data_IF_427262741845
#
_entry.id   IF_427262741845
#
_cell.length_a   1.000
_cell.length_b   1.000
_cell.length_c   1.000
_cell.angle_alpha   90.00
_cell.angle_beta   90.00
_cell.angle_gamma   90.00
#
_symmetry.space_group_name_H-M   'P 1'
#
loop_
_entity.id
_entity.type
_entity.pdbx_description
1 polymer ?
#
# COMPACT_ATOMS: atom_id res chain seq x y z
N UNK A 1 50.20 -4.44 -21.41
CA UNK A 1 50.15 -5.37 -20.29
C UNK A 1 49.57 -3.94 -19.05
N UNK A 2 48.76 -3.92 -18.51
CA UNK A 2 47.27 -4.95 -18.09
C UNK A 2 46.35 -3.86 -17.52
N UNK A 3 44.92 -3.95 -18.05
CA UNK A 3 44.16 -3.60 -17.89
C UNK A 3 43.32 -2.98 -16.37
N UNK A 4 42.83 -1.80 -16.25
CA UNK A 4 41.84 -1.55 -15.19
C UNK A 4 40.93 -2.47 -15.04
N UNK A 5 40.30 -2.92 -14.14
CA UNK A 5 38.67 -4.06 -13.65
C UNK A 5 37.97 -2.77 -12.87
N UNK A 6 36.89 -3.14 -13.33
CA UNK A 6 35.75 -2.32 -12.70
C UNK A 6 35.29 -3.06 -11.98
N UNK A 7 35.05 -3.22 -10.64
CA UNK A 7 34.49 -4.08 -10.14
C UNK A 7 33.32 -3.71 -9.79
N UNK A 8 32.20 -4.38 -10.12
CA UNK A 8 30.48 -4.15 -9.57
C UNK A 8 30.05 -3.72 -8.37
N UNK A 9 29.81 -2.70 -8.36
CA UNK A 9 28.85 -2.79 -7.19
C UNK A 9 27.44 -3.38 -6.84
N UNK A 10 27.71 -4.25 -6.29
CA UNK A 10 26.62 -5.31 -5.59
C UNK A 10 26.20 -4.51 -4.86
N UNK A 11 24.87 -4.88 -5.42
CA UNK A 11 23.72 -4.54 -4.34
C UNK A 11 24.00 -5.48 -3.17
N UNK A 12 24.46 -4.59 -2.20
CA UNK A 12 24.45 -4.65 -0.64
C UNK A 12 23.16 -4.70 0.14
N UNK A 13 22.10 -6.00 0.18
CA UNK A 13 20.77 -6.09 0.66
C UNK A 13 21.40 -5.47 1.65
N UNK A 14 21.03 -4.25 2.11
CA UNK A 14 20.92 -3.75 3.92
C UNK A 14 20.58 -4.33 4.59
N UNK A 15 21.53 -5.59 5.72
CA UNK A 15 21.24 -6.11 6.26
C UNK A 15 19.63 -5.65 7.49
N UNK A 16 18.96 -5.73 7.73
CA UNK A 16 17.85 -5.60 8.92
C UNK A 16 18.62 -5.20 9.96
N UNK A 17 19.17 -4.11 10.03
CA UNK A 17 19.60 -3.26 11.29
C UNK A 17 19.29 -3.93 12.44
N UNK A 18 20.06 -4.61 13.12
CA UNK A 18 19.68 -5.19 14.62
C UNK A 18 19.55 -4.40 15.77
N UNK A 19 18.01 -3.64 16.31
CA UNK A 19 17.74 -2.85 17.00
C UNK A 19 17.68 -3.40 18.05
N UNK A 20 18.21 -3.68 19.17
CA UNK A 20 17.98 -3.88 20.58
C UNK A 20 16.43 -3.82 21.32
N UNK A 21 16.08 -4.58 21.66
CA UNK A 21 14.78 -4.58 22.17
C UNK A 21 14.74 -4.42 23.86
N UNK A 22 13.76 -3.49 24.54
CA UNK A 22 14.55 -3.52 26.32
C UNK A 22 13.23 -4.54 26.30
N UNK A 23 13.57 -5.26 27.30
CA UNK A 23 12.81 -6.71 28.18
C UNK A 23 12.41 -6.69 29.38
N UNK A 24 12.59 -5.69 30.18
CA UNK A 24 12.39 -5.02 31.34
C UNK A 24 10.86 -5.20 31.60
N UNK A 25 9.52 -5.27 31.25
CA UNK A 25 8.66 -5.20 31.55
C UNK A 25 7.79 -6.82 30.34
N UNK A 26 8.67 -8.05 30.11
CA UNK A 26 8.01 -8.59 29.44
C UNK A 26 7.23 -10.40 31.07
N UNK A 27 7.02 -9.63 32.35
CA UNK A 27 6.39 -10.36 32.96
C UNK A 27 5.47 -9.56 33.00
N UNK A 28 4.89 -8.35 32.24
CA UNK A 28 3.81 -7.65 33.17
C UNK A 28 2.81 -8.39 32.10
N UNK A 29 1.47 -8.62 32.84
CA UNK A 29 0.07 -8.89 32.05
C UNK A 29 -0.65 -7.75 32.10
N UNK A 30 -0.91 -8.03 30.62
CA UNK A 30 -1.97 -6.90 29.75
C UNK A 30 -3.09 -6.97 29.64
N UNK A 31 -4.50 -6.79 29.49
CA UNK A 31 -5.76 -7.23 28.47
C UNK A 31 -5.57 -6.61 27.83
N UNK A 32 -6.08 -7.57 26.92
CA UNK A 32 -6.82 -7.30 25.33
C UNK A 32 -7.73 -6.83 25.39
N UNK A 33 -8.44 -5.54 24.94
CA UNK A 33 -10.15 -5.52 24.80
C UNK A 33 -10.49 -5.00 23.42
N UNK A 34 -11.82 -5.75 23.04
CA UNK A 34 -12.50 -5.40 21.70
C UNK A 34 -13.16 -4.42 22.48
N UNK A 35 -13.59 -2.92 21.74
CA UNK A 35 -14.26 -2.59 21.53
C UNK A 35 -15.28 -1.72 20.69
N UNK A 36 -16.06 -1.18 20.62
CA UNK A 36 -17.37 -1.05 19.56
C UNK A 36 -16.62 0.66 19.02
N UNK A 37 -16.84 0.52 17.95
CA UNK A 37 -15.90 2.09 17.39
C UNK A 37 -16.36 3.18 17.96
N UNK A 38 -17.95 3.11 18.00
CA UNK A 38 -18.41 4.40 18.48
C UNK A 38 -18.27 4.82 20.21
N UNK A 39 -17.86 4.40 21.14
CA UNK A 39 -16.72 3.98 21.35
C UNK A 39 -15.41 5.16 21.47
N UNK A 40 -14.63 4.14 20.61
CA UNK A 40 -13.26 4.45 20.20
C UNK A 40 -13.40 5.83 19.59
N UNK A 41 -14.45 5.63 19.04
CA UNK A 41 -14.03 7.71 18.50
C UNK A 41 -14.49 8.59 18.69
N UNK A 42 -15.25 8.43 19.88
CA UNK A 42 -15.26 9.28 21.68
C UNK A 42 -14.29 9.40 21.98
N UNK A 43 -13.37 8.33 22.06
CA UNK A 43 -12.07 8.19 22.94
C UNK A 43 -10.90 9.31 22.58
N UNK A 44 -11.01 8.97 21.19
CA UNK A 44 -10.36 10.01 20.18
C UNK A 44 -10.38 11.25 19.72
N UNK A 45 -11.27 11.56 19.98
CA UNK A 45 -12.13 13.26 20.44
C UNK A 45 -11.66 13.35 21.51
N UNK A 46 -11.95 12.85 22.49
CA UNK A 46 -11.25 13.33 23.95
C UNK A 46 -10.04 13.33 24.31
N UNK A 47 -9.47 14.42 24.05
CA UNK A 47 -7.62 14.71 24.14
C UNK A 47 -6.99 13.54 24.75
N UNK A 48 -6.21 12.65 24.72
CA UNK A 48 -5.22 11.59 25.61
C UNK A 48 -5.34 11.71 26.96
N UNK A 49 -5.15 12.73 27.42
CA UNK A 49 -4.88 12.43 29.25
C UNK A 49 -6.03 12.84 29.94
N UNK A 50 -7.29 12.96 29.17
CA UNK A 50 -8.47 12.94 29.76
C UNK A 50 -9.24 11.64 30.35
N UNK A 51 -9.76 11.38 30.91
CA UNK A 51 -10.28 10.39 32.05
C UNK A 51 -11.45 10.17 31.30
N UNK A 52 -11.63 8.84 30.57
CA UNK A 52 -12.81 8.50 29.79
C UNK A 52 -13.74 7.75 30.39
N UNK A 53 -13.96 6.63 31.56
CA UNK A 53 -14.98 6.23 31.85
C UNK A 53 -14.42 5.86 33.22
N UNK A 54 -14.74 4.18 33.84
CA UNK A 54 -14.41 3.78 34.81
C UNK A 54 -14.77 2.03 34.42
N UNK A 55 -13.98 1.68 34.84
CA UNK A 55 -14.17 0.19 35.36
C UNK A 55 -14.37 -0.68 36.22
N UNK A 56 -15.59 -1.17 36.14
CA UNK A 56 -16.01 -1.69 37.35
C UNK A 56 -16.09 -3.29 37.53
N UNK A 57 -15.57 -3.75 38.09
CA UNK A 57 -15.13 -5.54 38.45
C UNK A 57 -15.93 -5.70 39.43
N UNK A 58 -16.90 -6.65 39.60
CA UNK A 58 -17.49 -7.38 40.16
C UNK A 58 -17.07 -8.84 40.10
N UNK A 59 -16.57 -9.43 41.26
CA UNK A 59 -16.63 -10.68 41.32
C UNK A 59 -17.18 -11.29 42.73
N UNK A 60 -17.97 -12.12 42.40
CA UNK A 60 -19.32 -13.37 42.95
C UNK A 60 -19.01 -14.20 43.10
N UNK A 61 -18.23 -14.27 44.80
CA UNK A 61 -18.19 -15.53 45.37
C UNK A 61 -19.18 -16.59 46.00
N UNK A 62 -19.62 -17.48 44.76
CA UNK A 62 -20.57 -17.82 45.46
C UNK A 62 -20.38 -19.19 46.67
N UNK A 63 -20.81 -18.88 47.98
CA UNK A 63 -20.20 -19.33 49.17
C UNK A 63 -20.53 -20.61 49.39
N UNK A 64 -19.35 -21.49 49.57
CA UNK A 64 -19.73 -23.07 49.94
C UNK A 64 -20.84 -24.09 49.50
N UNK A 65 -20.49 -24.47 48.53
CA UNK A 65 -21.18 -26.10 48.59
C UNK A 65 -21.42 -26.55 47.74
N UNK A 66 -20.63 -27.21 46.50
CA UNK A 66 -20.29 -28.61 45.60
C UNK A 66 -19.30 -27.90 44.88
N UNK A 67 -18.11 -29.29 44.95
CA UNK A 67 -17.19 -29.47 43.72
C UNK A 67 -17.39 -28.80 42.15
N UNK A 68 -17.44 -27.48 41.63
CA UNK A 68 -16.63 -27.22 40.57
C UNK A 68 -17.17 -25.82 40.28
N UNK A 69 -16.43 -24.70 41.02
CA UNK A 69 -16.89 -23.38 41.30
C UNK A 69 -16.23 -22.46 40.12
N UNK A 70 -17.45 -22.19 39.17
CA UNK A 70 -17.06 -21.47 38.17
C UNK A 70 -17.06 -19.98 38.86
N UNK A 71 -15.81 -19.33 38.82
CA UNK A 71 -15.53 -17.74 38.91
C UNK A 71 -16.14 -16.99 38.34
N UNK A 72 -17.10 -16.47 38.43
CA UNK A 72 -18.12 -15.40 37.11
C UNK A 72 -17.38 -14.15 37.86
N UNK A 73 -16.61 -13.64 36.98
CA UNK A 73 -16.49 -12.25 37.27
C UNK A 73 -17.17 -11.21 36.48
N UNK A 74 -18.17 -10.32 36.53
CA UNK A 74 -18.89 -9.32 35.79
C UNK A 74 -17.93 -7.81 36.09
N UNK A 75 -17.42 -7.77 34.41
CA UNK A 75 -16.90 -6.56 34.34
C UNK A 75 -17.44 -5.94 33.88
N UNK A 76 -17.90 -4.45 33.96
CA UNK A 76 -18.35 -3.23 33.05
C UNK A 76 -18.30 -2.21 32.95
N UNK A 77 -18.43 -1.51 31.58
CA UNK A 77 -17.22 0.13 31.82
C UNK A 77 -18.49 1.01 31.44
N UNK A 78 -18.36 1.74 31.99
CA UNK A 78 -18.74 3.46 32.59
C UNK A 78 -18.15 3.91 32.10
N UNK A 79 -18.93 5.21 31.20
CA UNK A 79 -18.08 5.88 30.42
C UNK A 79 -18.71 7.05 30.85
N UNK A 80 -17.35 8.03 31.26
CA UNK A 80 -17.86 9.24 31.95
C UNK A 80 -19.01 10.56 31.22
N UNK A 81 -19.56 11.13 32.42
CA UNK A 81 -20.65 11.57 31.97
C UNK A 81 -20.60 12.86 31.17
N UNK A 82 -19.42 13.86 31.49
CA UNK A 82 -18.75 14.95 30.89
C UNK A 82 -18.72 14.54 29.23
N UNK A 83 -18.06 13.34 29.10
CA UNK A 83 -18.02 13.14 28.03
C UNK A 83 -19.45 12.71 27.10
N UNK A 84 -20.23 11.91 27.70
CA UNK A 84 -21.58 11.46 27.18
C UNK A 84 -22.14 13.31 26.53
N UNK A 85 -22.07 14.10 27.86
CA UNK A 85 -22.51 15.82 27.70
C UNK A 85 -21.91 16.07 26.27
N UNK A 86 -20.66 16.36 25.94
CA UNK A 86 -20.16 16.82 24.75
C UNK A 86 -20.17 15.49 23.55
N UNK A 87 -20.51 14.21 23.59
CA UNK A 87 -20.77 13.68 22.51
C UNK A 87 -21.68 13.93 21.62
N UNK A 88 -22.85 15.08 21.86
CA UNK A 88 -24.37 15.47 21.10
C UNK A 88 -24.85 13.97 20.41
N UNK A 89 -24.92 13.80 18.84
CA UNK A 89 -25.94 12.91 18.89
C UNK A 89 -25.29 11.89 18.91
N UNK A 90 -24.19 11.57 19.26
CA UNK A 90 -23.37 9.94 20.01
C UNK A 90 -23.53 9.93 21.80
N UNK A 91 -24.28 10.86 21.52
CA UNK A 91 -24.48 10.70 23.50
C UNK A 91 -25.42 9.87 23.56
N UNK A 92 -26.62 9.40 22.89
CA UNK A 92 -27.82 8.21 22.74
C UNK A 92 -27.13 7.21 22.33
N UNK A 93 -26.15 6.94 21.68
CA UNK A 93 -25.43 5.61 21.41
C UNK A 93 -24.65 5.28 22.80
N UNK A 94 -24.47 5.40 23.88
CA UNK A 94 -24.12 5.21 24.96
C UNK A 94 -25.42 5.60 26.04
N UNK A 95 -25.31 4.12 27.07
CA UNK A 95 -26.77 4.25 28.07
C UNK A 95 -26.73 5.50 28.69
N UNK A 96 -27.39 6.35 28.91
CA UNK A 96 -27.76 6.94 29.87
C UNK A 96 -28.54 6.74 31.32
N UNK A 97 -27.97 6.90 32.29
CA UNK A 97 -28.14 6.54 33.79
C UNK A 97 -29.00 7.09 33.90
N UNK A 98 -30.75 6.71 33.59
CA UNK A 98 -31.29 7.45 34.48
C UNK A 98 -31.44 6.76 35.92
N UNK A 99 -31.50 7.76 36.87
CA UNK A 99 -31.93 7.50 38.24
C UNK A 99 -32.97 6.35 38.51
N UNK A 100 -33.07 5.79 38.91
CA UNK A 100 -34.04 4.70 38.78
C UNK A 100 -35.27 5.24 40.62
N UNK A 101 -36.56 5.57 40.03
CA UNK A 101 -37.96 5.79 41.21
C UNK A 101 -37.54 4.62 41.97
N UNK A 102 -37.61 4.52 43.14
CA UNK A 102 -37.63 3.58 44.03
C UNK A 102 -38.60 2.23 43.83
N UNK A 103 -38.78 1.11 43.33
CA UNK A 103 -39.54 0.05 43.73
C UNK A 103 -39.18 -0.68 42.49
N UNK A 104 -38.85 -1.83 43.06
CA UNK A 104 -39.29 -3.86 42.97
C UNK A 104 -38.35 -4.15 43.23
N UNK A 105 -38.53 -5.52 44.17
CA UNK A 105 -37.71 -6.20 44.75
C UNK A 105 -37.33 -7.43 43.58
N UNK A 106 -37.27 -7.11 42.22
CA UNK A 106 -37.17 -7.95 41.14
C UNK A 106 -35.91 -7.31 40.44
N UNK A 107 -34.69 -7.95 40.45
CA UNK A 107 -33.29 -7.35 39.94
C UNK A 107 -33.46 -7.69 38.73
N UNK A 108 -34.16 -6.94 37.84
CA UNK A 108 -34.14 -6.83 36.49
C UNK A 108 -32.60 -5.94 36.30
N UNK A 109 -31.79 -6.87 35.66
CA UNK A 109 -30.73 -6.06 35.26
C UNK A 109 -30.52 -4.79 34.11
N UNK A 110 -30.67 -3.73 35.23
CA UNK A 110 -30.79 -2.32 34.32
C UNK A 110 -30.19 -2.30 33.18
N UNK A 111 -30.71 -1.65 32.47
CA UNK A 111 -30.04 -1.26 31.42
C UNK A 111 -29.28 0.31 31.17
N UNK A 112 -28.03 -0.17 31.52
CA UNK A 112 -27.54 1.23 31.43
C UNK A 112 -25.45 0.86 31.68
N UNK A 113 -25.16 -0.32 31.27
CA UNK A 113 -23.74 0.29 30.55
C UNK A 113 -23.22 -1.10 30.08
N UNK A 114 -21.92 -1.01 29.50
CA UNK A 114 -21.21 -1.88 28.37
C UNK A 114 -20.54 -2.99 29.53
N UNK A 115 -21.32 -4.35 29.08
CA UNK A 115 -20.67 -5.40 29.60
C UNK A 115 -19.63 -5.87 28.85
N UNK A 116 -18.44 -6.18 29.60
CA UNK A 116 -17.30 -6.85 29.00
C UNK A 116 -17.69 -8.39 29.16
N UNK A 117 -17.74 -9.32 27.89
CA UNK A 117 -17.37 -10.85 27.35
C UNK A 117 -15.83 -11.16 27.66
N UNK A 118 -15.53 -11.57 29.35
CA UNK A 118 -14.04 -11.72 29.36
C UNK A 118 -14.16 -13.49 28.71
N UNK A 119 -13.14 -13.17 27.87
CA UNK A 119 -12.50 -14.83 27.10
C UNK A 119 -11.82 -15.50 28.32
N UNK A 120 -12.29 -16.13 29.14
CA UNK A 120 -11.56 -17.08 29.91
C UNK A 120 -10.56 -18.17 29.09
N UNK A 121 -9.28 -19.08 29.10
CA UNK A 121 -9.49 -20.29 28.72
C UNK A 121 -9.88 -21.24 29.62
N UNK A 122 -10.81 -22.34 29.25
CA UNK A 122 -11.04 -23.61 29.44
C UNK A 122 -10.24 -24.32 30.40
N UNK A 123 -10.53 -24.46 31.74
CA UNK A 123 -9.43 -25.34 32.20
C UNK A 123 -9.63 -27.22 31.50
N UNK A 124 -8.68 -27.73 31.38
CA UNK A 124 -8.33 -29.28 30.15
C UNK A 124 -9.28 -30.11 30.66
N UNK A 125 -10.23 -30.27 31.99
CA UNK A 125 -10.74 -31.40 32.56
C UNK A 125 -12.32 -30.96 32.66
N UNK A 126 -13.01 -30.51 31.89
CA UNK A 126 -14.07 -30.40 32.22
C UNK A 126 -15.21 -31.77 30.57
N UNK A 127 -15.95 -32.41 31.00
CA UNK A 127 -16.37 -33.10 29.83
C UNK A 127 -17.68 -32.36 28.90
N UNK A 128 -18.12 -33.06 27.55
CA UNK A 128 -18.81 -31.68 27.20
C UNK A 128 -20.30 -32.14 27.11
N UNK A 129 -20.78 -31.18 27.84
CA UNK A 129 -22.25 -31.05 28.04
C UNK A 129 -23.08 -30.68 26.96
N UNK A 130 -23.70 -31.46 26.76
CA UNK A 130 -24.61 -31.80 25.37
C UNK A 130 -25.96 -30.55 25.50
N UNK A 131 -26.11 -29.92 24.61
CA UNK A 131 -27.31 -29.02 24.55
C UNK A 131 -27.09 -27.13 24.89
N UNK A 132 -26.54 -26.87 23.62
CA UNK A 132 -26.88 -25.30 23.82
C UNK A 132 -26.52 -25.24 22.11
N UNK A 133 -28.01 -25.50 21.03
CA UNK A 133 -28.27 -24.74 19.87
C UNK A 133 -28.79 -23.20 20.09
N UNK A 134 -27.52 -22.57 19.49
CA UNK A 134 -27.81 -20.76 19.04
C UNK A 134 -26.41 -20.59 18.41
N UNK A 135 -26.26 -19.80 17.34
CA UNK A 135 -25.25 -19.07 16.79
C UNK A 135 -23.96 -18.94 17.69
N UNK A 136 -23.85 -19.67 18.17
CA UNK A 136 -22.45 -18.70 19.27
C UNK A 136 -21.36 -19.59 19.36
N UNK A 137 -20.45 -20.05 18.35
CA UNK A 137 -19.28 -20.90 18.10
C UNK A 137 -18.46 -19.56 18.53
N UNK A 138 -18.18 -18.99 19.55
CA UNK A 138 -17.17 -17.90 19.74
C UNK A 138 -16.04 -19.36 20.28
N UNK A 139 -14.80 -19.91 18.95
CA UNK A 139 -13.68 -20.59 19.54
C UNK A 139 -13.32 -19.97 20.54
N UNK A 140 -13.02 -20.47 21.74
CA UNK A 140 -11.79 -19.35 22.76
C UNK A 140 -10.41 -20.02 22.07
N UNK A 141 -9.90 -18.61 21.68
CA UNK A 141 -9.13 -18.35 20.76
C UNK A 141 -7.40 -18.19 21.30
N UNK A 142 -7.50 -18.63 23.00
CA UNK A 142 -6.37 -18.71 23.83
C UNK A 142 -5.58 -19.76 23.68
N UNK A 143 -6.37 -21.08 23.26
CA UNK A 143 -5.64 -22.22 22.70
C UNK A 143 -4.56 -22.39 21.44
N UNK A 144 -3.33 -22.34 22.46
CA UNK A 144 -2.66 -22.61 21.48
C UNK A 144 -1.54 -20.95 20.77
N UNK A 145 -2.13 -20.10 20.99
CA UNK A 145 -1.70 -18.63 21.11
C UNK A 145 -1.09 -17.73 21.64
N UNK A 146 0.05 -17.09 22.05
CA UNK A 146 0.75 -16.43 22.80
C UNK A 146 0.49 -14.86 22.12
N UNK A 147 0.13 -13.94 23.12
CA UNK A 147 0.38 -12.55 22.41
C UNK A 147 0.98 -11.53 23.37
N UNK A 148 2.09 -10.91 22.36
CA UNK A 148 2.86 -9.80 23.42
C UNK A 148 2.59 -8.07 22.86
N UNK A 149 2.87 -7.26 23.39
CA UNK A 149 2.68 -6.13 23.04
C UNK A 149 3.91 -5.41 23.08
N UNK A 150 4.74 -5.22 21.77
CA UNK A 150 6.15 -4.43 21.45
C UNK A 150 5.38 -2.94 21.30
N UNK A 151 6.54 -1.86 21.60
CA UNK A 151 6.54 -0.85 21.38
C UNK A 151 7.38 0.01 20.47
N UNK A 152 6.94 1.05 19.46
CA UNK A 152 8.25 1.69 18.65
C UNK A 152 7.98 3.23 19.30
N UNK A 153 8.69 3.45 19.80
CA UNK A 153 9.19 4.93 20.56
C UNK A 153 10.25 5.91 19.16
N UNK A 154 9.78 6.99 19.08
CA UNK A 154 10.71 7.81 17.99
C UNK A 154 11.37 8.88 19.65
N UNK A 155 12.56 8.21 19.28
CA UNK A 155 13.86 9.32 20.08
C UNK A 155 13.74 10.88 19.49
N UNK A 156 12.46 11.47 20.05
CA UNK A 156 13.18 12.53 20.45
C UNK A 156 14.01 13.34 21.35
N UNK A 157 15.22 13.55 21.28
CA UNK A 157 15.81 13.74 21.82
C UNK A 157 15.18 14.89 22.80
N UNK A 158 15.40 14.91 24.22
CA UNK A 158 15.20 16.26 24.81
C UNK A 158 16.15 16.97 25.12
N UNK A 159 16.00 18.25 24.89
CA UNK A 159 16.92 18.83 24.85
C UNK A 159 17.84 19.14 26.38
N UNK A 160 18.81 18.68 26.62
CA UNK A 160 19.29 19.04 27.90
C UNK A 160 19.17 20.27 29.00
N UNK A 161 18.83 20.23 30.04
CA UNK A 161 18.68 21.44 31.20
C UNK A 161 20.25 20.80 31.92
N UNK A 162 21.35 21.45 32.13
CA UNK A 162 22.65 21.05 32.68
C UNK A 162 22.27 20.91 33.86
N UNK A 163 23.01 19.07 34.32
CA UNK A 163 23.60 19.30 35.47
C UNK A 163 25.08 18.33 35.18
N UNK A 164 25.81 18.80 36.24
CA UNK A 164 27.13 18.11 36.06
C UNK A 164 27.38 16.72 37.46
N UNK A 165 28.04 15.87 37.15
CA UNK A 165 28.69 14.88 37.92
C UNK A 165 29.37 13.56 37.05
N UNK A 166 30.71 13.70 36.81
CA UNK A 166 31.89 12.33 36.87
C UNK A 166 31.47 11.18 37.08
N UNK A 167 31.54 10.70 35.84
CA UNK A 167 32.43 9.26 36.24
C UNK A 167 32.30 8.17 35.10
N UNK A 168 33.81 7.72 34.25
CA UNK A 168 34.24 7.16 33.08
C UNK A 168 33.84 5.32 33.67
N UNK A 169 32.74 4.50 32.52
CA UNK A 169 33.38 4.35 31.45
C UNK A 169 32.35 3.15 30.47
N UNK A 170 32.82 2.80 29.89
CA UNK A 170 33.43 2.97 28.00
C UNK A 170 32.50 2.65 27.29
N UNK A 171 32.63 3.62 25.84
CA UNK A 171 32.19 3.09 24.46
C UNK A 171 30.74 2.69 24.09
N UNK A 172 30.10 3.31 24.32
CA UNK A 172 28.28 2.93 23.98
C UNK A 172 28.31 3.66 22.21
N UNK A 173 28.20 2.94 21.99
CA UNK A 173 28.22 3.27 20.10
C UNK A 173 27.15 4.31 20.05
N UNK A 174 27.25 5.40 19.26
CA UNK A 174 26.40 6.63 19.18
C UNK A 174 25.69 5.92 18.17
N UNK A 175 24.31 5.67 19.11
CA UNK A 175 23.16 5.38 18.13
C UNK A 175 22.59 6.33 17.61
N UNK A 176 22.52 6.60 16.22
CA UNK A 176 21.91 7.59 15.69
C UNK A 176 20.39 7.81 15.81
N UNK A 177 19.67 8.76 16.05
CA UNK A 177 18.21 9.02 16.47
C UNK A 177 17.71 7.96 15.34
N UNK A 178 17.37 6.97 16.40
CA UNK A 178 16.71 5.41 16.17
C UNK A 178 15.69 5.23 16.74
N UNK A 179 14.97 4.44 16.25
CA UNK A 179 14.09 3.89 16.55
C UNK A 179 14.29 2.86 17.88
N UNK A 180 12.86 3.57 19.49
CA UNK A 180 13.62 2.39 20.29
C UNK A 180 12.67 1.32 20.49
N UNK A 181 12.81 0.15 20.74
CA UNK A 181 12.18 -1.04 20.84
C UNK A 181 11.68 -1.67 22.21
N UNK A 182 10.73 -1.52 22.67
CA UNK A 182 10.40 -2.32 24.16
C UNK A 182 9.15 -3.03 23.74
N UNK A 183 9.49 -4.54 24.68
CA UNK A 183 8.47 -5.13 25.14
C UNK A 183 7.21 -4.39 26.41
N UNK A 184 6.34 -4.35 26.56
CA UNK A 184 5.58 -3.87 26.82
C UNK A 184 5.01 -4.33 27.78
N UNK A 185 4.38 -6.02 27.92
CA UNK A 185 3.97 -7.09 28.73
C UNK A 185 3.67 -7.89 27.54
N UNK A 186 2.97 -9.26 28.50
CA UNK A 186 2.54 -10.42 28.07
C UNK A 186 0.69 -10.55 27.92
N UNK A 187 0.07 -10.55 26.81
CA UNK A 187 -1.97 -10.40 26.88
C UNK A 187 -2.16 -11.76 28.05
N UNK A 188 -2.64 -11.71 29.01
CA UNK A 188 -3.02 -12.51 29.88
C UNK A 188 -4.37 -12.29 30.13
N UNK A 189 -5.45 -11.51 29.58
CA UNK A 189 -6.77 -11.61 29.52
C UNK A 189 -7.38 -11.03 28.00
N UNK A 190 -8.43 -11.53 27.52
CA UNK A 190 -8.81 -11.03 26.89
C UNK A 190 -10.54 -10.95 26.52
N UNK A 191 -10.53 -9.73 26.41
CA UNK A 191 -12.42 -9.30 26.78
C UNK A 191 -12.98 -8.60 25.08
N UNK A 192 -13.84 -8.78 24.91
CA UNK A 192 -15.08 -8.15 24.15
C UNK A 192 -16.11 -7.04 24.63
N UNK A 193 -15.86 -5.81 25.08
CA UNK A 193 -17.03 -4.83 24.96
C UNK A 193 -17.90 -4.65 24.35
N UNK A 194 -19.26 -5.45 24.98
CA UNK A 194 -20.51 -5.39 23.98
C UNK A 194 -21.09 -4.31 24.22
N UNK A 195 -21.85 -3.81 23.14
CA UNK A 195 -22.84 -2.87 23.62
C UNK A 195 -23.87 -3.06 23.62
N UNK A 196 -24.65 -2.08 24.69
CA UNK A 196 -26.11 -2.34 25.41
C UNK A 196 -27.19 -2.47 24.13
N UNK A 197 -28.06 -3.55 24.38
CA UNK A 197 -28.72 -3.67 23.26
C UNK A 197 -30.02 -2.44 23.18
N UNK A 198 -29.32 -1.18 22.56
CA UNK A 198 -30.47 -0.70 22.69
C UNK A 198 -30.70 -0.36 21.05
N UNK A 199 -31.95 0.09 20.77
CA UNK A 199 -32.50 0.42 19.23
C UNK A 199 -32.01 1.76 18.22
N UNK A 200 -31.14 2.40 19.20
CA UNK A 200 -30.55 3.60 18.05
C UNK A 200 -28.95 2.81 17.93
N UNK A 201 -28.78 2.19 18.77
CA UNK A 201 -27.32 1.32 18.24
C UNK A 201 -27.50 -0.06 17.02
N UNK A 202 -28.65 -0.39 17.18
CA UNK A 202 -29.09 -1.66 16.04
C UNK A 202 -29.66 -1.16 15.16
N UNK A 203 -30.12 0.58 15.03
CA UNK A 203 -30.08 1.41 13.75
C UNK A 203 -28.75 1.93 12.84
N UNK A 204 -28.09 2.16 13.88
CA UNK A 204 -26.98 2.70 13.26
C UNK A 204 -26.18 1.69 12.61
N UNK A 205 -26.11 0.25 13.43
CA UNK A 205 -25.60 -0.82 12.55
C UNK A 205 -26.15 -1.34 11.41
N UNK A 206 -27.47 -1.60 11.01
CA UNK A 206 -28.16 -1.62 10.37
C UNK A 206 -28.08 -0.72 8.99
N UNK A 207 -27.58 0.63 9.67
CA UNK A 207 -26.90 1.87 8.23
C UNK A 207 -25.56 1.37 7.86
N UNK A 208 -24.80 0.82 9.00
CA UNK A 208 -23.62 0.60 8.48
C UNK A 208 -23.29 -0.34 7.73
N UNK A 209 -23.92 -1.85 7.96
CA UNK A 209 -24.55 -2.76 6.98
C UNK A 209 -25.11 -2.72 5.83
N UNK A 210 -25.87 -1.55 5.64
CA UNK A 210 -26.50 -0.94 4.22
C UNK A 210 -25.76 -0.23 3.73
N UNK A 211 -24.64 0.47 4.07
CA UNK A 211 -23.74 1.02 3.46
C UNK A 211 -22.35 0.13 2.98
N UNK A 212 -22.29 -0.54 3.77
CA UNK A 212 -20.96 -2.26 3.69
C UNK A 212 -21.60 -2.75 2.37
N UNK A 213 -22.86 -3.23 2.47
CA UNK A 213 -23.57 -4.20 1.67
C UNK A 213 -24.08 -3.11 0.20
N UNK A 214 -23.71 -2.12 0.19
CA UNK A 214 -23.95 -1.31 -0.78
C UNK A 214 -23.26 -2.34 -2.61
N UNK A 215 -23.84 -2.82 -3.58
CA UNK A 215 -23.22 -3.05 -4.77
C UNK A 215 -22.40 -2.53 -4.89
N UNK A 216 -20.95 -3.08 -5.49
CA UNK A 216 -19.91 -2.26 -6.09
C UNK A 216 -19.97 -2.51 -7.54
N UNK A 217 -21.04 -2.92 -7.97
CA UNK A 217 -21.81 -2.57 -9.53
C UNK A 217 -22.73 -1.91 -9.12
N UNK A 218 -23.26 -0.79 -9.69
CA UNK A 218 -24.86 -0.38 -10.08
C UNK A 218 -25.42 -1.68 -11.31
N UNK A 219 -26.52 -2.11 -11.55
CA UNK A 219 -26.88 -2.69 -12.81
C UNK A 219 -27.82 -1.75 -13.45
N UNK A 220 -27.36 -1.01 -14.50
CA UNK A 220 -28.33 0.06 -15.08
C UNK A 220 -28.90 -0.74 -16.43
N UNK A 221 -30.09 -0.53 -16.41
CA UNK A 221 -30.80 -0.75 -17.30
C UNK A 221 -31.03 0.28 -18.41
N UNK A 222 -30.12 -0.40 -19.48
CA UNK A 222 -29.76 0.83 -20.79
C UNK A 222 -31.37 0.66 -21.09
N UNK A 223 -31.88 1.91 -21.64
CA UNK A 223 -33.57 2.16 -22.52
C UNK A 223 -33.57 1.75 -23.30
N UNK A 224 -31.84 2.15 -24.28
CA UNK A 224 -31.65 1.84 -25.27
C UNK A 224 -30.46 0.63 -25.77
N UNK A 225 -30.32 -0.09 -27.01
CA UNK A 225 -29.59 -1.03 -26.92
C UNK A 225 -28.29 -0.18 -27.33
N UNK A 226 -27.44 -0.66 -26.59
CA UNK A 226 -25.80 -0.46 -26.78
C UNK A 226 -25.38 -0.76 -28.00
N UNK A 227 -24.97 0.05 -29.22
CA UNK A 227 -24.65 -0.36 -30.49
C UNK A 227 -23.50 -0.43 -30.49
N UNK A 228 -22.73 -1.63 -30.53
CA UNK A 228 -21.61 -2.19 -30.74
C UNK A 228 -21.16 -2.37 -32.13
N UNK A 229 -20.10 -1.18 -32.70
CA UNK A 229 -19.97 -1.12 -34.07
C UNK A 229 -19.16 -2.47 -34.25
N UNK A 230 -19.61 -3.06 -35.52
CA UNK A 230 -19.22 -4.52 -35.81
C UNK A 230 -17.59 -3.86 -36.55
N UNK A 231 -16.45 -4.74 -36.32
CA UNK A 231 -15.21 -4.22 -36.18
C UNK A 231 -14.93 -4.05 -37.73
N UNK A 232 -14.32 -2.82 -37.76
CA UNK A 232 -14.17 -2.43 -39.17
C UNK A 232 -12.90 -2.93 -39.98
N UNK A 233 -12.80 -3.81 -41.12
CA UNK A 233 -12.05 -4.22 -41.60
C UNK A 233 -10.44 -3.42 -41.77
N UNK A 234 -10.87 -1.71 -42.06
CA UNK A 234 -10.06 -0.76 -41.98
C UNK A 234 -10.39 0.65 -41.33
N UNK A 235 -9.59 0.62 -40.14
CA UNK A 235 -9.54 2.15 -38.95
C UNK A 235 -9.74 3.34 -40.01
N UNK A 236 -10.34 4.20 -39.89
CA UNK A 236 -10.22 5.44 -40.66
C UNK A 236 -8.89 6.34 -40.82
N UNK A 237 -8.19 6.10 -39.71
CA UNK A 237 -6.45 6.25 -39.36
C UNK A 237 -5.85 5.73 -40.02
N UNK A 238 -6.29 4.29 -40.77
CA UNK A 238 -5.37 3.70 -41.83
C UNK A 238 -5.42 4.35 -43.30
N UNK A 239 -7.04 4.30 -43.54
CA UNK A 239 -7.32 5.06 -44.98
C UNK A 239 -6.81 6.61 -45.26
N UNK A 240 -7.00 7.16 -44.00
CA UNK A 240 -6.58 8.86 -43.95
C UNK A 240 -4.81 9.23 -44.28
N UNK A 241 -4.15 8.03 -43.13
CA UNK A 241 -3.07 8.75 -43.21
C UNK A 241 -2.14 8.02 -44.31
N UNK A 242 -2.23 6.58 -44.39
CA UNK A 242 -1.51 5.80 -45.04
C UNK A 242 -1.95 6.14 -46.10
N UNK A 243 -3.11 6.20 -46.57
CA UNK A 243 -3.86 6.14 -48.54
C UNK A 243 -3.50 7.52 -48.85
N UNK A 244 -2.98 8.96 -47.85
CA UNK A 244 -2.99 10.18 -48.48
C UNK A 244 -1.38 10.36 -48.48
N UNK A 245 -0.82 9.47 -47.80
CA UNK A 245 0.66 9.47 -47.84
C UNK A 245 0.63 8.81 -49.04
N UNK A 246 0.59 7.61 -49.52
CA UNK A 246 1.29 6.77 -50.34
C UNK A 246 0.42 7.46 -52.43
N UNK A 247 -0.68 8.58 -51.77
CA UNK A 247 -0.81 8.89 -52.78
C UNK A 247 -0.25 10.27 -53.01
N UNK A 248 0.46 11.28 -52.18
CA UNK A 248 1.39 12.19 -52.33
C UNK A 248 2.93 11.29 -52.48
N UNK A 249 2.98 10.62 -52.30
CA UNK A 249 4.94 9.70 -52.45
C UNK A 249 4.48 9.31 -54.00
N UNK A 250 3.60 8.57 -55.10
CA UNK A 250 3.51 8.14 -56.06
C UNK A 250 4.43 7.35 -56.16
N UNK A 251 4.67 6.61 -57.58
CA UNK A 251 5.38 5.60 -57.54
C UNK A 251 7.09 5.95 -57.66
N UNK A 252 8.39 5.37 -57.57
CA UNK A 252 9.13 5.77 -57.42
C UNK A 252 9.70 5.90 -59.38
N UNK A 253 9.94 6.85 -59.82
CA UNK A 253 9.91 6.64 -61.47
C UNK A 253 11.95 7.27 -61.08
N UNK A 254 12.15 6.58 -62.39
CA UNK A 254 13.80 6.69 -62.45
C UNK A 254 14.50 7.56 -63.04
N UNK A 255 15.02 8.77 -62.49
CA UNK A 255 15.49 9.99 -61.99
C UNK A 255 16.94 9.94 -63.07
N UNK A 256 17.32 10.51 -63.76
CA UNK A 256 18.83 10.67 -64.75
C UNK A 256 19.31 10.34 -63.71
N UNK A 257 21.12 9.56 -64.13
CA UNK A 257 22.01 9.51 -63.41
C UNK A 257 22.76 10.04 -62.47
N UNK A 258 23.05 11.25 -63.14
CA UNK A 258 23.75 12.49 -62.63
C UNK A 258 23.27 13.13 -61.56
N UNK A 259 21.91 13.35 -61.48
CA UNK A 259 21.00 13.65 -60.47
C UNK A 259 21.45 12.99 -59.33
N UNK A 260 20.80 11.83 -59.30
CA UNK A 260 20.47 11.06 -58.18
C UNK A 260 22.21 10.50 -57.37
N UNK A 261 22.98 11.33 -58.65
CA UNK A 261 24.45 10.83 -57.95
C UNK A 261 24.91 12.23 -57.69
N UNK A 262 24.24 13.54 -57.72
CA UNK A 262 24.51 14.94 -57.11
C UNK A 262 23.77 14.86 -55.32
N UNK A 263 22.07 14.09 -55.81
CA UNK A 263 21.41 13.78 -53.93
C UNK A 263 22.36 12.81 -52.97
N UNK A 264 23.02 11.73 -53.37
CA UNK A 264 23.79 11.20 -53.39
C UNK A 264 24.81 11.27 -52.57
N UNK A 265 25.54 12.26 -53.16
CA UNK A 265 26.62 12.78 -52.42
C UNK A 265 26.38 13.80 -51.54
N UNK A 266 25.46 14.63 -51.51
CA UNK A 266 24.73 15.40 -50.62
C UNK A 266 24.30 14.87 -49.60
N UNK A 267 23.81 13.38 -49.71
CA UNK A 267 23.52 12.79 -48.51
C UNK A 267 24.72 12.72 -47.33
N UNK A 268 25.17 11.81 -48.38
CA UNK A 268 26.48 11.38 -47.90
C UNK A 268 27.89 12.54 -47.40
N UNK A 269 27.81 13.60 -47.33
CA UNK A 269 27.59 14.90 -46.87
C UNK A 269 27.55 15.01 -45.60
N UNK A 270 26.42 14.83 -45.11
CA UNK A 270 25.55 14.75 -44.44
C UNK A 270 25.65 14.13 -43.22
N UNK A 271 26.00 12.48 -43.91
CA UNK A 271 26.23 11.04 -42.68
C UNK A 271 27.41 10.18 -43.65
N UNK A 272 28.15 9.73 -43.22
CA UNK A 272 29.13 9.48 -43.58
C UNK A 272 29.18 8.17 -44.38
N UNK A 273 27.74 6.97 -42.90
CA UNK A 273 27.25 5.79 -43.36
C UNK A 273 25.95 5.83 -43.31
N UNK A 274 25.22 5.61 -44.58
CA UNK A 274 23.80 4.79 -44.94
C UNK A 274 23.13 3.82 -44.69
N UNK A 275 22.22 3.52 -44.29
CA UNK A 275 21.62 2.17 -44.91
C UNK A 275 20.70 2.16 -45.64
N UNK A 276 20.42 0.97 -46.52
CA UNK A 276 20.24 1.54 -47.98
C UNK A 276 18.55 2.08 -48.15
N UNK A 277 18.03 1.35 -46.89
CA UNK A 277 16.62 1.95 -46.51
C UNK A 277 16.50 3.30 -46.71
N UNK A 278 17.64 4.12 -46.03
CA UNK A 278 17.27 5.51 -45.97
C UNK A 278 17.84 6.13 -47.52
N UNK A 279 18.93 5.34 -47.88
CA UNK A 279 19.15 6.20 -49.72
C UNK A 279 17.81 6.07 -50.46
N UNK A 280 17.37 5.08 -49.96
CA UNK A 280 15.80 4.64 -51.12
C UNK A 280 14.84 5.65 -50.15
N UNK A 281 14.74 5.71 -49.39
CA UNK A 281 13.47 6.89 -49.19
C UNK A 281 14.23 8.71 -49.65
N UNK A 282 15.05 8.48 -49.40
CA UNK A 282 15.92 10.29 -49.46
C UNK A 282 16.06 10.27 -51.61
N UNK A 283 16.34 9.13 -51.82
CA UNK A 283 16.77 9.42 -53.73
C UNK A 283 15.81 9.18 -54.39
N UNK A 284 14.09 8.52 -53.44
CA UNK A 284 12.91 7.75 -54.15
C UNK A 284 13.34 7.11 -55.77
N UNK A 285 14.43 6.58 -55.58
CA UNK A 285 14.82 5.83 -56.65
C UNK A 285 14.26 4.18 -56.87
N UNK A 286 14.18 3.05 -58.06
CA UNK A 286 13.57 1.61 -57.66
C UNK A 286 15.23 1.34 -57.15
N UNK A 287 15.26 0.30 -56.77
CA UNK A 287 16.07 -0.88 -55.69
C UNK A 287 16.99 -1.37 -56.56
N UNK A 288 16.90 -1.66 -57.46
CA UNK A 288 17.33 -2.41 -58.62
C UNK A 288 18.67 -0.60 -59.22
N UNK A 289 18.21 -0.04 -59.85
CA UNK A 289 18.95 1.64 -59.79
C UNK A 289 19.31 2.07 -59.28
N UNK A 290 18.77 2.05 -57.91
CA UNK A 290 19.82 2.82 -57.06
C UNK A 290 21.38 1.77 -56.41
N UNK A 291 21.29 0.69 -56.71
CA UNK A 291 22.01 -0.55 -56.13
C UNK A 291 22.79 -0.60 -57.27
N UNK A 292 22.62 -0.14 -58.61
CA UNK A 292 23.50 -0.11 -59.61
C UNK A 292 24.32 0.98 -59.87
N UNK A 293 24.57 2.05 -59.28
CA UNK A 293 24.66 3.30 -59.05
C UNK A 293 25.82 3.63 -57.86
N UNK A 294 25.21 2.76 -56.78
CA UNK A 294 25.87 2.56 -55.49
C UNK A 294 27.43 1.42 -55.71
N UNK A 295 27.32 0.61 -56.53
CA UNK A 295 28.19 -0.10 -56.90
C UNK A 295 29.26 0.42 -57.20
N UNK A 296 28.82 1.44 -58.03
CA UNK A 296 29.88 2.09 -59.18
C UNK A 296 30.72 3.34 -57.53
N UNK A 297 29.96 3.66 -56.88
CA UNK A 297 30.61 5.06 -56.24
C UNK A 297 30.49 4.50 -55.07
N UNK A 298 30.45 3.43 -53.86
CA UNK A 298 30.12 3.35 -52.40
C UNK A 298 30.48 1.46 -52.49
N UNK A 299 30.69 1.50 -51.56
CA UNK A 299 31.60 0.24 -50.58
C UNK A 299 29.99 0.15 -49.73
N UNK A 300 29.73 -1.10 -49.77
CA UNK A 300 29.20 -2.14 -48.47
C UNK A 300 30.02 -2.82 -47.45
N UNK A 301 29.58 -2.22 -46.19
CA UNK A 301 30.00 -2.75 -45.13
C UNK A 301 29.24 -3.64 -44.52
N UNK A 302 29.92 -5.20 -44.37
CA UNK A 302 29.06 -6.07 -44.20
C UNK A 302 30.25 -6.45 -42.88
N UNK A 303 30.61 -5.66 -41.90
CA UNK A 303 31.31 -6.08 -40.65
C UNK A 303 30.72 -4.88 -39.75
N UNK A 304 30.80 -4.98 -38.25
CA UNK A 304 30.26 -4.17 -37.33
C UNK A 304 31.33 -3.25 -37.33
N UNK A 305 31.63 -1.82 -36.62
CA UNK A 305 30.23 -1.35 -36.20
C UNK A 305 29.04 -1.12 -37.12
N UNK A 306 29.84 -0.89 -38.67
CA UNK A 306 28.91 0.06 -39.42
C UNK A 306 28.11 -1.41 -40.49
N UNK A 307 27.70 -2.49 -40.26
CA UNK A 307 27.25 -3.43 -40.43
C UNK A 307 25.85 -3.00 -41.13
N UNK A 308 26.11 -3.66 -42.48
CA UNK A 308 24.86 -3.24 -43.84
C UNK A 308 24.81 -1.77 -44.20
N UNK A 309 25.60 -1.01 -44.06
CA UNK A 309 25.48 0.36 -44.15
C UNK A 309 26.19 0.55 -45.60
N UNK A 310 26.49 1.54 -46.13
CA UNK A 310 27.16 1.80 -47.39
C UNK A 310 27.91 3.51 -47.16
N UNK A 311 28.86 3.31 -47.84
CA UNK A 311 29.30 4.59 -47.76
C UNK A 311 30.36 4.41 -49.06
N UNK A 312 30.48 6.06 -48.85
CA UNK A 312 31.44 6.32 -50.19
C UNK A 312 33.22 5.64 -50.52
N UNK A 313 33.34 5.35 -51.77
CA UNK A 313 34.61 4.91 -51.87
C UNK A 313 35.26 6.35 -51.36
N UNK A 314 36.66 6.36 -51.06
CA UNK A 314 37.61 6.98 -50.72
C UNK A 314 37.67 8.21 -51.46
N UNK A 315 37.70 7.70 -53.06
CA UNK A 315 37.97 8.42 -54.12
C UNK A 315 37.45 9.43 -54.19
N UNK A 316 35.79 9.55 -53.96
CA UNK A 316 34.67 10.50 -54.08
C UNK A 316 34.29 10.94 -52.86
N UNK A 317 35.55 10.74 -52.00
CA UNK A 317 35.32 11.40 -50.34
C UNK A 317 35.65 12.68 -50.47
N UNK A 318 36.08 13.14 -51.77
CA UNK A 318 37.16 14.56 -51.52
C UNK A 318 36.07 15.69 -51.04
N UNK A 319 36.04 16.19 -49.93
CA UNK A 319 36.05 17.18 -49.29
C UNK A 319 36.49 18.29 -49.50
N UNK A 320 35.60 19.55 -50.48
CA UNK A 320 36.10 20.82 -51.17
C UNK A 320 36.59 21.05 -49.86
N UNK A 321 37.57 21.03 -49.32
CA UNK A 321 38.25 22.26 -48.12
C UNK A 321 37.55 23.91 -49.00
N UNK A 322 36.71 24.16 -48.33
CA UNK A 322 36.15 25.50 -48.37
C UNK A 322 37.63 26.32 -48.15
N UNK A 323 37.89 26.65 -49.62
CA UNK A 323 39.32 27.80 -49.17
C UNK A 323 38.65 29.22 -48.65
N UNK A 324 39.16 29.46 -47.84
CA UNK A 324 38.82 30.24 -46.86
C UNK A 324 38.62 31.90 -47.34
N UNK A 325 37.45 31.94 -48.20
CA UNK A 325 37.51 33.69 -48.66
C UNK A 325 37.20 34.30 -47.32
N UNK A 326 38.95 35.00 -47.33
CA UNK A 326 38.91 36.21 -46.43
C UNK A 326 38.28 37.27 -47.74
N UNK A 327 37.45 38.29 -47.26
CA UNK A 327 37.22 39.63 -46.93
C UNK A 327 37.07 40.38 -45.85
#
# INVERSE_FOLDING_TARGET
MSASGSGSSDGLIEAHALHPVDTSRAKDGVWLVKVPNYLADLWLKSNTDRTVGKVVMSTVDIGHGSKEQRQSSDVHLITDDSLIAEAGENSDLIPKVSPKTFRSLYFVASSKEHQFLVQTIPLPNTPPGKNRFGPSRISSTMVGQELVILCEEDSQAPLPSSESASSSVPSAQRTRPGKRYSLFGRVNSRAECQPPPNAKYMRLKALQLKAKNRARHEVCVLDKPVQTHLPVANHAFNQIEFGARKKREGKNLRREREDVLQDLFKAFEKHQYYAFKDLLLLTKQPVTYLTEILKGIAVFNSRPPHQNMWELKPEYRHYTSKEGSTA
#
